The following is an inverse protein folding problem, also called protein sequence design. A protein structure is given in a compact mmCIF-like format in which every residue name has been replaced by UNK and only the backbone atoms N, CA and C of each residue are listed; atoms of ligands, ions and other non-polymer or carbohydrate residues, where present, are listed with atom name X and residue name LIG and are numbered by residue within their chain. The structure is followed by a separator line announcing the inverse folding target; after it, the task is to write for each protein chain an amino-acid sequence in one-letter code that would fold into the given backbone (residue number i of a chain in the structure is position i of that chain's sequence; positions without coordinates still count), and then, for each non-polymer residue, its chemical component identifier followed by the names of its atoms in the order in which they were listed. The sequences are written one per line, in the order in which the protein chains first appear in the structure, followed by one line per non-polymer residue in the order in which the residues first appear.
data_IF_083486489493
#
_entry.id   IF_083486489493
#
_cell.length_a   1.000
_cell.length_b   1.000
_cell.length_c   1.000
_cell.angle_alpha   90.00
_cell.angle_beta   90.00
_cell.angle_gamma   90.00
#
_symmetry.space_group_name_H-M   'P 1'
#
loop_
_entity.id
_entity.type
_entity.pdbx_description
1 polymer ?
#
# COMPACT_ATOMS: atom_id res chain seq x y z
N UNK A 1 5.66 6.01 24.12
CA UNK A 1 4.69 4.90 24.62
C UNK A 1 4.11 4.71 22.97
N UNK A 2 4.01 5.03 22.15
CA UNK A 2 3.75 4.78 20.64
C UNK A 2 4.89 3.83 20.30
N UNK A 3 5.92 4.50 20.24
CA UNK A 3 7.36 3.47 19.63
C UNK A 3 7.68 2.43 20.56
N UNK A 4 7.29 2.03 22.14
CA UNK A 4 7.53 1.42 22.60
C UNK A 4 6.92 0.17 21.98
N UNK A 5 5.28 0.56 22.21
CA UNK A 5 3.94 -0.35 21.36
C UNK A 5 4.60 -0.90 20.00
N UNK A 6 5.01 -0.57 19.10
CA UNK A 6 5.12 -0.40 17.80
C UNK A 6 6.42 -1.29 17.88
N UNK A 7 7.28 -1.01 18.49
CA UNK A 7 8.80 -1.86 19.02
C UNK A 7 7.96 -3.54 19.78
N UNK A 8 7.44 -3.86 20.94
CA UNK A 8 7.03 -4.97 20.96
C UNK A 8 6.11 -5.62 19.89
N UNK A 9 5.14 -4.96 18.98
CA UNK A 9 4.62 -4.99 17.81
C UNK A 9 5.45 -6.78 16.95
N UNK A 10 6.62 -5.60 16.76
CA UNK A 10 7.68 -6.25 15.91
C UNK A 10 8.71 -7.24 16.58
N UNK A 11 9.15 -7.07 17.56
CA UNK A 11 9.99 -7.54 18.77
C UNK A 11 9.37 -8.47 19.57
N UNK A 12 8.14 -8.73 19.46
CA UNK A 12 7.38 -9.83 20.90
C UNK A 12 8.35 -10.61 21.30
N UNK A 13 8.46 -10.89 22.72
CA UNK A 13 9.07 -11.15 23.73
C UNK A 13 8.01 -12.60 23.65
N UNK A 14 8.62 -13.71 24.24
CA UNK A 14 7.84 -15.45 24.37
C UNK A 14 6.84 -15.35 25.44
N UNK A 15 6.39 -14.29 25.74
CA UNK A 15 5.39 -14.48 26.54
C UNK A 15 3.95 -13.29 26.05
N UNK A 16 4.30 -12.80 24.74
CA UNK A 16 3.17 -12.26 24.19
C UNK A 16 2.44 -13.38 23.32
N UNK A 17 1.15 -13.62 23.30
CA UNK A 17 0.81 -14.39 22.53
C UNK A 17 -0.37 -13.89 21.74
N UNK A 18 -1.08 -14.18 20.86
CA UNK A 18 -1.86 -14.16 19.86
C UNK A 18 -2.94 -13.05 20.51
N UNK A 19 -3.45 -13.32 21.82
CA UNK A 19 -4.48 -12.22 22.15
C UNK A 19 -3.41 -11.16 22.66
N UNK A 20 -2.53 -10.99 23.61
CA UNK A 20 -1.78 -9.88 24.06
C UNK A 20 -1.05 -8.88 23.32
N UNK A 21 -0.95 -9.91 21.88
CA UNK A 21 -0.57 -8.90 20.45
C UNK A 21 -1.64 -7.97 19.91
N UNK A 22 -3.12 -8.78 19.92
CA UNK A 22 -4.10 -7.76 19.38
C UNK A 22 -4.68 -7.06 20.39
N UNK A 23 -4.24 -7.08 22.23
CA UNK A 23 -4.48 -6.07 22.68
C UNK A 23 -3.34 -4.64 22.73
N UNK A 24 -1.77 -5.38 22.40
CA UNK A 24 -0.90 -4.41 22.11
C UNK A 24 -1.12 -3.21 20.66
N UNK A 25 -1.50 -4.03 19.91
CA UNK A 25 -2.21 -3.49 18.82
C UNK A 25 -3.20 -2.29 18.97
N UNK A 26 -4.38 -2.63 19.56
CA UNK A 26 -5.26 -2.30 19.97
C UNK A 26 -4.88 -0.79 21.00
N UNK A 27 -4.02 -0.65 21.57
CA UNK A 27 -3.27 -0.16 22.42
C UNK A 27 -2.39 0.89 21.55
N UNK A 28 -1.72 0.37 20.74
CA UNK A 28 -0.70 1.46 19.72
C UNK A 28 -2.01 1.75 18.98
N UNK A 29 -2.96 1.66 18.51
CA UNK A 29 -3.94 2.56 17.33
C UNK A 29 -4.80 3.71 18.80
N UNK A 30 -4.99 3.87 19.77
CA UNK A 30 -5.32 4.03 20.79
C UNK A 30 -4.57 5.46 21.06
N UNK A 31 -3.17 5.17 21.25
CA UNK A 31 -1.99 5.68 21.30
C UNK A 31 -1.61 7.15 19.99
N UNK A 32 -1.65 6.48 19.26
CA UNK A 32 -1.57 6.96 17.78
C UNK A 32 -3.21 8.19 17.67
N UNK A 33 -3.92 7.98 18.07
CA UNK A 33 -5.53 8.87 17.51
C UNK A 33 -5.50 9.64 18.92
N UNK A 34 -4.43 9.52 20.28
CA UNK A 34 -4.06 10.40 21.18
C UNK A 34 -3.72 11.81 20.63
N UNK A 35 -1.92 11.09 20.57
CA UNK A 35 -1.07 11.30 19.85
C UNK A 35 -1.46 12.54 19.01
N UNK A 36 -2.37 11.78 17.85
CA UNK A 36 -2.38 13.35 16.43
C UNK A 36 -3.81 13.77 17.14
N UNK A 37 -4.66 13.53 17.83
CA UNK A 37 -5.39 14.59 18.12
C UNK A 37 -4.31 15.62 19.22
N UNK A 38 -3.72 15.16 19.85
CA UNK A 38 -2.80 16.63 21.31
C UNK A 38 -1.93 17.19 19.98
N UNK A 39 -1.07 16.86 19.17
CA UNK A 39 -0.40 17.46 18.30
C UNK A 39 -0.77 18.85 17.76
N UNK A 40 -2.59 18.65 17.44
CA UNK A 40 -3.72 19.63 17.27
C UNK A 40 -3.98 20.80 17.61
N UNK A 41 -3.05 20.74 19.02
CA UNK A 41 -2.98 21.63 20.28
C UNK A 41 -1.86 22.00 20.34
N UNK A 42 -1.07 21.70 19.58
CA UNK A 42 0.74 22.55 19.31
C UNK A 42 1.17 23.43 18.23
N UNK A 43 2.10 24.38 18.69
CA UNK A 43 2.46 25.05 17.51
C UNK A 43 2.97 24.59 16.53
N UNK A 44 2.69 24.84 15.24
CA UNK A 44 2.59 23.76 14.02
C UNK A 44 4.22 23.40 13.93
N UNK A 45 5.36 24.42 14.23
CA UNK A 45 6.80 24.55 13.97
C UNK A 45 6.86 23.17 14.90
N UNK A 46 6.90 23.23 16.33
CA UNK A 46 6.86 22.37 17.61
C UNK A 46 6.22 21.12 16.65
N UNK A 47 4.71 20.91 16.51
CA UNK A 47 4.31 19.90 15.41
C UNK A 47 5.48 18.66 14.21
N UNK A 48 5.77 20.21 13.87
CA UNK A 48 6.26 19.56 12.28
C UNK A 48 7.64 18.44 12.90
N UNK A 49 8.19 19.61 13.99
CA UNK A 49 9.32 18.51 14.93
C UNK A 49 8.83 17.19 15.01
N UNK A 50 8.24 16.90 15.59
CA UNK A 50 7.33 16.26 16.30
C UNK A 50 6.95 15.13 15.52
N UNK A 51 6.36 15.62 14.69
CA UNK A 51 6.02 14.58 13.58
C UNK A 51 6.99 13.84 12.76
N UNK A 52 8.64 14.60 12.30
CA UNK A 52 9.28 14.21 10.99
C UNK A 52 10.05 13.40 12.41
N UNK A 53 10.16 13.89 13.81
CA UNK A 53 11.19 12.66 14.52
C UNK A 53 10.10 11.48 14.96
N UNK A 54 8.79 11.63 14.53
CA UNK A 54 7.99 10.39 14.54
C UNK A 54 7.77 9.23 13.25
N UNK A 55 8.24 9.90 12.47
CA UNK A 55 7.85 9.74 10.74
C UNK A 55 9.34 9.06 10.66
N UNK A 56 10.13 9.04 11.24
CA UNK A 56 12.05 8.04 11.38
C UNK A 56 11.85 7.79 12.41
N UNK A 57 11.51 7.95 13.53
CA UNK A 57 11.53 7.10 14.74
C UNK A 57 10.37 5.83 14.76
N UNK A 58 9.42 5.98 14.30
CA UNK A 58 8.31 5.09 14.46
C UNK A 58 8.84 3.52 13.19
N UNK A 59 9.10 3.77 11.69
CA UNK A 59 9.78 2.62 11.00
C UNK A 59 10.71 2.18 11.50
N UNK A 60 11.70 2.74 11.75
CA UNK A 60 13.10 2.41 12.92
C UNK A 60 12.99 1.51 13.82
N UNK A 61 11.72 2.00 15.12
CA UNK A 61 11.80 1.21 15.80
C UNK A 61 10.73 -0.44 15.45
N UNK A 62 10.48 -0.32 14.51
CA UNK A 62 9.76 -1.14 13.92
C UNK A 62 10.78 -2.42 12.88
N UNK A 63 11.63 -1.46 12.36
CA UNK A 63 12.73 -2.47 11.62
C UNK A 63 13.43 -2.53 12.73
N UNK A 64 14.64 -3.59 12.45
CA UNK A 64 15.86 -4.55 13.31
C UNK A 64 14.89 -5.68 13.86
N UNK A 65 13.39 -5.90 13.45
CA UNK A 65 13.32 -7.48 13.40
C UNK A 65 13.04 -8.19 12.22
N UNK A 66 13.56 -9.31 11.56
CA UNK A 66 13.14 -10.27 10.95
C UNK A 66 11.33 -9.92 10.80
N UNK A 67 11.04 -9.46 9.38
CA UNK A 67 9.42 -9.61 8.96
C UNK A 67 8.44 -10.31 9.80
N UNK A 68 7.22 -9.94 10.22
CA UNK A 68 6.68 -10.90 11.35
C UNK A 68 5.30 -11.12 10.61
N UNK A 69 4.63 -10.52 9.70
CA UNK A 69 3.52 -10.42 9.27
C UNK A 69 3.27 -11.14 7.53
N UNK A 70 4.29 -11.01 6.61
CA UNK A 70 4.72 -10.71 5.29
C UNK A 70 6.05 -11.33 5.29
N UNK A 71 6.13 -12.02 4.14
CA UNK A 71 7.19 -13.20 3.76
C UNK A 71 7.59 -12.14 2.25
N UNK A 72 7.44 -11.15 1.41
CA UNK A 72 7.29 -10.52 0.47
C UNK A 72 8.59 -9.65 0.29
N UNK A 73 9.13 -9.16 1.30
CA UNK A 73 10.41 -8.99 1.03
C UNK A 73 11.73 -9.28 0.71
N UNK A 74 11.33 -11.21 0.98
CA UNK A 74 12.31 -12.03 0.54
C UNK A 74 12.33 -11.82 -0.88
N UNK A 75 10.54 -12.05 -1.26
CA UNK A 75 10.56 -11.55 -3.12
C UNK A 75 11.21 -10.54 -3.72
N UNK A 76 11.31 -9.64 -2.93
CA UNK A 76 12.26 -7.97 -3.10
C UNK A 76 13.11 -8.31 -3.69
N UNK A 77 13.87 -8.74 -2.50
CA UNK A 77 15.17 -8.74 -2.62
C UNK A 77 15.76 -9.71 -3.91
N UNK A 78 14.95 -10.97 -3.43
CA UNK A 78 15.13 -12.03 -4.69
C UNK A 78 15.38 -11.17 -6.37
N UNK A 79 14.37 -10.73 -6.25
CA UNK A 79 14.14 -10.17 -7.44
C UNK A 79 14.81 -9.29 -8.14
N UNK A 80 15.04 -8.53 -7.00
CA UNK A 80 16.43 -7.59 -7.13
C UNK A 80 17.80 -7.71 -7.79
N UNK A 81 18.03 -9.28 -6.96
CA UNK A 81 19.30 -9.77 -7.52
C UNK A 81 18.92 -10.48 -8.73
N UNK A 82 18.41 -11.00 -9.06
CA UNK A 82 18.14 -11.21 -10.44
C UNK A 82 18.24 -10.80 -11.45
N UNK A 83 17.29 -9.38 -11.64
CA UNK A 83 18.20 -8.34 -12.27
C UNK A 83 19.01 -7.62 -12.35
N UNK A 84 20.36 -7.64 -11.35
CA UNK A 84 21.48 -7.01 -11.05
C UNK A 84 22.18 -8.47 -11.52
N UNK A 85 21.91 -9.56 -11.62
CA UNK A 85 22.32 -10.07 -12.51
C UNK A 85 21.81 -10.39 -14.16
N UNK A 86 21.35 -9.33 -14.66
CA UNK A 86 21.22 -9.11 -16.02
C UNK A 86 20.04 -10.40 -16.39
N UNK A 87 19.61 -10.71 -15.24
CA UNK A 87 18.05 -12.03 -16.12
C UNK A 87 17.33 -11.00 -15.67
N UNK A 88 16.11 -10.86 -16.64
CA UNK A 88 14.71 -10.33 -16.25
C UNK A 88 13.93 -11.22 -15.05
N UNK A 89 13.22 -10.55 -13.95
CA UNK A 89 12.50 -11.18 -12.98
C UNK A 89 11.20 -11.89 -13.44
N UNK A 90 11.05 -11.30 -14.60
CA UNK A 90 9.41 -12.34 -15.03
C UNK A 90 9.85 -13.36 -16.26
N UNK A 91 11.08 -13.80 -16.36
CA UNK A 91 11.78 -14.93 -17.48
C UNK A 91 11.54 -16.03 -16.70
N UNK A 92 11.47 -16.37 -14.98
CA UNK A 92 11.76 -16.86 -14.68
C UNK A 92 11.20 -16.96 -13.34
N UNK A 93 10.38 -18.43 -12.59
CA UNK A 93 10.28 -18.51 -10.78
C UNK A 93 11.24 -18.51 -10.38
N UNK A 94 11.57 -18.12 -9.00
CA UNK A 94 12.66 -18.06 -8.77
C UNK A 94 13.58 -19.64 -7.85
N UNK A 95 12.51 -20.86 -8.31
CA UNK A 95 12.99 -22.46 -7.93
C UNK A 95 13.21 -22.40 -9.69
N UNK A 96 13.51 -22.23 -10.23
CA UNK A 96 14.02 -22.50 -11.88
C UNK A 96 15.17 -22.80 -11.42
N UNK A 97 15.54 -23.94 -12.40
CA UNK A 97 17.19 -24.26 -12.31
C UNK A 97 17.85 -23.37 -12.93
N UNK A 98 17.56 -22.37 -13.85
CA UNK A 98 18.52 -21.08 -14.59
C UNK A 98 19.11 -20.33 -13.06
N UNK A 99 17.94 -20.31 -12.26
CA UNK A 99 18.49 -18.96 -11.12
C UNK A 99 18.85 -19.92 -10.39
N UNK A 100 19.63 -20.73 -9.72
CA UNK A 100 20.41 -22.14 -9.16
C UNK A 100 21.47 -21.40 -8.20
N UNK A 101 22.17 -20.98 -9.99
CA UNK A 101 23.50 -20.55 -9.29
C UNK A 101 23.62 -19.00 -8.37
N UNK A 102 22.25 -18.47 -8.13
CA UNK A 102 21.84 -17.30 -7.44
C UNK A 102 21.35 -17.21 -5.72
N UNK A 103 21.46 -18.77 -5.63
CA UNK A 103 20.64 -18.87 -4.76
C UNK A 103 21.78 -18.88 -3.54
N UNK A 104 21.66 -18.57 -1.82
CA UNK A 104 21.95 -18.65 -0.96
C UNK A 104 21.74 -18.71 0.21
N UNK A 105 22.31 -19.38 1.31
CA UNK A 105 22.45 -19.51 2.35
C UNK A 105 21.55 -18.64 3.41
N UNK A 106 21.07 -17.27 2.66
CA UNK A 106 20.24 -16.89 3.58
C UNK A 106 18.85 -16.73 2.68
N UNK A 107 18.68 -16.62 1.78
CA UNK A 107 16.81 -16.94 1.61
C UNK A 107 16.74 -18.58 0.61
N UNK A 108 17.90 -19.32 1.29
CA UNK A 108 17.78 -20.57 0.61
C UNK A 108 17.88 -21.74 1.74
N UNK A 109 18.05 -21.17 3.02
CA UNK A 109 17.98 -22.10 4.31
C UNK A 109 17.17 -23.45 4.50
N UNK A 110 18.27 -24.33 4.63
CA UNK A 110 17.40 -25.52 5.19
C UNK A 110 16.11 -25.75 5.72
N UNK A 111 15.96 -24.74 6.62
CA UNK A 111 14.68 -24.90 7.68
C UNK A 111 14.22 -23.47 6.70
N UNK A 112 12.67 -23.28 6.54
CA UNK A 112 12.44 -22.25 5.30
C UNK A 112 10.52 -23.12 5.24
N UNK A 113 9.76 -22.18 5.60
CA UNK A 113 8.30 -22.10 5.20
C UNK A 113 7.95 -22.85 3.81
N UNK A 114 8.88 -22.48 3.11
CA UNK A 114 7.96 -22.73 1.27
C UNK A 114 8.93 -23.71 0.78
N UNK A 115 8.55 -24.45 0.30
CA UNK A 115 9.04 -25.98 -0.38
C UNK A 115 8.90 -26.29 -1.65
N UNK A 116 10.03 -26.63 -2.49
CA UNK A 116 9.60 -27.60 -3.74
C UNK A 116 10.31 -28.46 -3.83
N UNK A 117 8.89 -29.67 -3.97
CA UNK A 117 9.14 -31.44 -3.54
C UNK A 117 10.02 -31.48 -5.12
N UNK A 118 10.84 -32.51 -4.76
CA UNK A 118 11.51 -33.49 -6.63
C UNK A 118 10.28 -33.69 -7.32
N UNK A 119 10.18 -33.12 -8.85
CA UNK A 119 9.85 -33.36 -9.89
C UNK A 119 8.39 -32.26 -10.08
N UNK A 120 8.45 -31.64 -8.69
CA UNK A 120 7.97 -30.02 -8.96
C UNK A 120 8.26 -29.44 -10.10
N UNK A 121 6.67 -28.47 -10.91
CA UNK A 121 6.91 -27.45 -11.69
C UNK A 121 6.23 -26.34 -11.18
N UNK A 122 6.60 -25.29 -12.54
CA UNK A 122 6.06 -24.05 -11.92
C UNK A 122 4.97 -24.23 -12.28
N UNK A 123 3.71 -23.36 -12.12
CA UNK A 123 2.65 -22.98 -12.45
C UNK A 123 1.85 -22.09 -13.44
N UNK A 124 2.89 -21.53 -14.25
CA UNK A 124 2.21 -21.06 -15.87
C UNK A 124 2.65 -21.54 -16.81
N UNK A 125 3.64 -22.63 -16.86
CA UNK A 125 4.38 -22.66 -18.11
C UNK A 125 4.92 -24.31 -17.66
N UNK A 126 4.69 -24.48 -16.47
CA UNK A 126 4.86 -26.37 -16.58
C UNK A 126 6.03 -26.76 -16.21
N UNK A 127 7.47 -26.13 -16.49
CA UNK A 127 8.50 -26.31 -16.27
C UNK A 127 9.24 -26.95 -15.13
N UNK A 128 9.89 -27.47 -15.32
CA UNK A 128 10.69 -28.39 -14.26
C UNK A 128 11.23 -27.25 -13.34
N UNK A 129 11.07 -27.56 -11.68
CA UNK A 129 11.58 -27.00 -10.77
C UNK A 129 12.86 -27.40 -10.25
N UNK A 130 13.95 -26.41 -9.53
CA UNK A 130 14.80 -27.32 -8.84
C UNK A 130 14.74 -27.45 -7.31
N UNK A 131 14.34 -28.48 -6.68
CA UNK A 131 14.05 -28.95 -5.28
C UNK A 131 14.58 -27.66 -4.29
N UNK A 132 14.11 -27.46 -3.16
CA UNK A 132 14.69 -27.09 -2.02
C UNK A 132 13.90 -26.17 -1.28
N UNK A 133 13.72 -25.78 0.04
CA UNK A 133 13.23 -25.18 0.70
C UNK A 133 13.89 -23.38 0.67
N UNK A 134 13.02 -22.46 1.03
CA UNK A 134 13.68 -20.68 0.99
C UNK A 134 12.61 -20.09 1.42
N UNK A 135 12.77 -19.20 2.08
CA UNK A 135 12.18 -17.64 2.36
C UNK A 135 11.44 -16.63 1.44
N UNK A 136 11.23 -17.36 0.20
CA UNK A 136 10.99 -16.46 -0.64
C UNK A 136 9.56 -16.85 -0.94
N UNK A 137 8.37 -16.54 -0.72
CA UNK A 137 6.93 -16.80 -0.78
C UNK A 137 6.69 -17.22 -2.50
N UNK A 138 6.29 -18.49 -2.51
CA UNK A 138 5.37 -19.01 -3.84
C UNK A 138 6.72 -19.29 -5.06
N UNK A 139 7.93 -19.67 -5.07
CA UNK A 139 8.93 -19.90 -5.49
C UNK A 139 8.72 -20.74 -6.66
N UNK A 140 7.65 -21.12 -6.97
CA UNK A 140 7.10 -21.89 -8.01
C UNK A 140 6.22 -20.87 -9.46
N UNK A 141 6.36 -19.53 -9.06
CA UNK A 141 5.62 -18.63 -9.80
C UNK A 141 6.69 -17.31 -10.37
N UNK A 142 6.38 -17.07 -11.49
CA UNK A 142 6.79 -15.62 -11.40
C UNK A 142 6.71 -14.43 -10.86
N UNK A 143 7.25 -13.00 -10.72
CA UNK A 143 7.12 -12.41 -10.42
C UNK A 143 6.17 -11.49 -10.45
N UNK A 144 5.08 -10.83 -9.60
CA UNK A 144 4.12 -10.21 -9.89
C UNK A 144 4.02 -8.71 -9.97
N UNK A 145 5.46 -8.32 -9.71
CA UNK A 145 5.93 -6.83 -9.12
C UNK A 145 5.74 -5.97 -10.68
N UNK A 146 5.34 -5.10 -10.70
CA UNK A 146 5.73 -3.75 -12.23
C UNK A 146 6.88 -3.75 -11.97
N UNK A 147 7.56 -3.15 -13.81
CA UNK A 147 8.52 -2.55 -13.70
C UNK A 147 9.30 -1.47 -12.42
N UNK A 148 8.40 -0.42 -12.42
CA UNK A 148 8.72 0.25 -11.44
C UNK A 148 9.37 0.16 -10.36
N UNK A 149 8.52 -1.00 -9.31
CA UNK A 149 8.75 -1.74 -8.21
C UNK A 149 10.39 -2.48 -8.69
N UNK A 150 10.42 -3.07 -9.78
CA UNK A 150 11.49 -4.01 -9.81
C UNK A 150 12.94 -3.24 -10.27
N UNK A 151 12.62 -1.72 -10.54
CA UNK A 151 13.81 -0.67 -10.15
C UNK A 151 14.25 -0.50 -8.82
N UNK A 152 13.19 -0.62 -8.38
CA UNK A 152 13.07 0.22 -6.83
C UNK A 152 14.32 -1.31 -5.90
N UNK A 153 13.16 -2.57 -6.57
CA UNK A 153 14.70 -3.61 -6.12
C UNK A 153 15.91 -4.12 -6.44
N UNK A 154 16.21 -3.52 -7.80
CA UNK A 154 17.46 -3.72 -8.24
C UNK A 154 18.06 -2.59 -7.39
N UNK A 155 17.64 -1.42 -7.60
CA UNK A 155 18.40 0.19 -6.41
C UNK A 155 18.63 -0.46 -4.98
N UNK A 156 17.79 -0.95 -4.42
CA UNK A 156 18.09 -1.42 -3.20
C UNK A 156 19.39 -2.47 -3.19
N UNK A 157 19.45 -3.11 -4.21
CA UNK A 157 20.74 -4.88 -4.12
C UNK A 157 21.57 -3.94 -4.82
N UNK A 158 21.47 -3.26 -6.00
CA UNK A 158 22.99 -2.17 -6.57
C UNK A 158 24.01 -1.77 -5.16
N UNK A 159 23.14 -1.11 -4.49
CA UNK A 159 23.42 -0.17 -3.50
C UNK A 159 23.84 -0.75 -1.99
N UNK A 160 23.12 -2.23 -1.71
CA UNK A 160 23.64 -2.81 -0.44
C UNK A 160 24.95 -2.88 -0.16
N UNK A 161 25.39 -3.07 1.06
CA UNK A 161 26.53 -4.06 0.88
C UNK A 161 26.49 -5.49 0.35
N UNK A 162 27.91 -6.36 0.34
CA UNK A 162 28.08 -7.65 -0.17
C UNK A 162 27.33 -8.72 1.06
N UNK A 163 26.30 -9.51 0.89
CA UNK A 163 25.58 -10.49 2.09
C UNK A 163 24.73 -9.50 2.96
N UNK A 164 23.97 -8.53 2.62
CA UNK A 164 23.23 -8.19 2.90
C UNK A 164 22.10 -8.70 3.07
N UNK A 165 21.31 -8.68 4.47
CA UNK A 165 20.31 -9.54 4.09
C UNK A 165 18.89 -8.69 4.35
N UNK A 166 17.74 -8.32 5.26
CA UNK A 166 17.00 -7.52 5.11
C UNK A 166 17.08 -6.13 5.34
N UNK A 167 18.06 -5.84 5.94
CA UNK A 167 18.26 -4.45 6.58
C UNK A 167 17.91 -3.45 5.55
N UNK A 168 18.71 -3.77 4.07
CA UNK A 168 18.56 -2.76 3.50
C UNK A 168 17.48 -2.27 2.41
N UNK A 169 16.55 -3.18 2.27
CA UNK A 169 15.12 -3.28 1.94
C UNK A 169 14.31 -2.57 2.91
N UNK A 170 14.53 -3.03 4.45
CA UNK A 170 13.96 -1.92 5.09
C UNK A 170 14.01 -0.66 5.81
N UNK A 171 15.71 -0.28 5.89
CA UNK A 171 15.67 1.25 5.66
C UNK A 171 15.39 1.82 4.66
N UNK A 172 15.82 1.43 3.21
CA UNK A 172 14.44 1.74 1.87
C UNK A 172 13.57 2.09 1.81
N UNK A 173 12.72 1.14 2.68
CA UNK A 173 11.09 1.53 3.08
C UNK A 173 10.58 2.72 4.12
N UNK A 174 11.50 2.45 5.24
CA UNK A 174 11.37 3.83 6.20
C UNK A 174 11.97 4.41 5.99
N UNK A 175 13.00 5.08 5.05
CA UNK A 175 13.40 6.30 4.06
C UNK A 175 11.99 6.84 3.32
N UNK A 176 11.72 5.96 2.41
CA UNK A 176 9.88 6.47 1.96
C UNK A 176 9.34 7.11 3.26
N UNK A 177 9.03 5.91 4.13
CA UNK A 177 8.07 6.87 5.11
C UNK A 177 8.71 8.32 5.44
N UNK A 178 9.76 8.73 5.71
CA UNK A 178 10.20 9.76 5.77
C UNK A 178 10.10 11.13 5.08
N UNK A 179 10.43 10.14 4.00
CA UNK A 179 10.19 11.05 2.77
C UNK A 179 8.88 11.51 2.47
N UNK A 180 8.13 10.57 2.75
CA UNK A 180 6.29 11.20 2.83
C UNK A 180 6.25 12.17 3.29
N UNK A 181 6.98 11.39 5.17
CA UNK A 181 6.30 12.64 6.28
C UNK A 181 7.02 14.50 5.88
N UNK A 182 8.01 14.46 5.23
CA UNK A 182 8.65 15.69 4.75
C UNK A 182 8.53 16.32 3.33
N UNK A 183 7.72 15.46 2.59
CA UNK A 183 6.85 16.16 1.52
C UNK A 183 5.57 16.43 1.89
N UNK A 184 5.17 15.63 2.96
CA UNK A 184 3.53 16.29 3.52
C UNK A 184 3.81 17.72 4.52
N UNK A 185 5.11 17.68 5.05
CA UNK A 185 5.10 18.46 6.17
C UNK A 185 5.18 19.85 5.07
N UNK A 186 6.02 20.09 4.35
CA UNK A 186 6.62 20.63 2.92
C UNK A 186 5.43 21.43 2.10
N UNK A 187 4.49 20.19 1.70
CA UNK A 187 3.28 20.51 0.78
C UNK A 187 2.02 21.20 0.96
N UNK A 188 1.45 20.73 2.62
CA UNK A 188 0.32 21.03 2.90
C UNK A 188 0.34 22.21 3.65
N UNK A 189 0.87 22.73 3.97
CA UNK A 189 0.84 24.44 3.87
C UNK A 189 0.77 24.83 3.30
N UNK A 190 1.11 24.74 1.78
CA UNK A 190 1.32 25.26 0.33
C UNK A 190 -0.14 24.89 -0.43
N UNK A 191 -0.57 23.89 0.21
CA UNK A 191 -2.08 23.64 -0.60
C UNK A 191 -3.43 23.97 0.47
N UNK A 192 -2.86 24.41 1.98
CA UNK A 192 -3.83 25.16 2.86
C UNK A 192 -4.53 24.29 4.03
N UNK A 193 -3.61 23.53 3.63
CA UNK A 193 -3.86 21.66 4.40
C UNK A 193 -3.45 21.95 6.38
N UNK A 194 -3.85 21.65 7.01
CA UNK A 194 -2.78 21.86 8.52
C UNK A 194 -2.04 21.01 8.32
N UNK A 195 -0.60 21.02 8.22
CA UNK A 195 0.61 20.45 8.43
C UNK A 195 0.65 19.12 9.28
N UNK A 196 -0.36 19.61 10.57
CA UNK A 196 -0.43 18.47 11.66
C UNK A 196 -0.68 17.47 11.28
N UNK A 197 -1.66 17.22 10.07
CA UNK A 197 -2.47 16.70 10.00
C UNK A 197 -1.48 15.72 9.30
N UNK A 198 -0.35 15.64 8.89
CA UNK A 198 1.23 14.37 8.39
C UNK A 198 1.16 14.09 9.35
N UNK A 199 0.77 13.82 10.83
CA UNK A 199 0.95 12.95 11.74
C UNK A 199 0.09 11.91 11.65
N UNK A 200 -1.02 11.91 11.31
CA UNK A 200 -1.98 10.99 10.55
C UNK A 200 -1.14 9.57 9.28
N UNK A 201 -0.17 10.21 8.68
CA UNK A 201 0.99 9.63 8.09
C UNK A 201 1.89 8.83 9.03
N UNK A 202 2.78 10.08 9.58
CA UNK A 202 4.02 9.59 10.09
C UNK A 202 3.93 8.25 11.14
N UNK A 203 2.87 8.95 12.29
CA UNK A 203 2.58 8.25 13.56
C UNK A 203 1.86 7.27 13.34
N UNK A 204 1.07 6.76 12.20
CA UNK A 204 -0.11 5.59 11.75
C UNK A 204 0.34 4.43 12.22
N UNK A 205 0.22 3.38 13.44
CA UNK A 205 1.19 2.21 13.18
C UNK A 205 1.30 1.11 12.37
N UNK A 206 0.65 1.10 11.30
CA UNK A 206 0.09 0.39 10.41
C UNK A 206 1.47 0.45 9.29
N UNK A 207 1.63 2.45 8.73
CA UNK A 207 2.68 2.84 8.14
C UNK A 207 4.06 1.91 8.91
N UNK A 208 4.09 2.61 9.54
CA UNK A 208 5.79 1.97 10.54
C UNK A 208 5.57 0.61 10.41
N UNK A 209 4.48 -0.33 10.78
CA UNK A 209 4.83 -2.01 11.36
C UNK A 209 5.42 -2.48 9.17
N UNK A 210 4.12 -1.97 8.74
CA UNK A 210 4.40 -2.22 7.27
C UNK A 210 5.20 -2.30 6.38
N UNK A 211 5.49 -0.54 6.22
CA UNK A 211 6.85 -0.20 5.64
C UNK A 211 8.10 0.12 6.53
N UNK A 212 7.87 -0.23 7.70
CA UNK A 212 9.39 -0.50 8.61
C UNK A 212 10.00 -2.27 8.67
N UNK A 213 9.03 -2.65 8.84
CA UNK A 213 9.37 -4.33 9.67
C UNK A 213 8.71 -5.15 8.48
N UNK A 214 8.07 -5.20 7.61
CA UNK A 214 7.67 -5.86 6.73
C UNK A 214 8.29 -5.48 5.18
N UNK A 215 8.54 -3.97 5.58
CA UNK A 215 9.46 -3.76 3.95
C UNK A 215 8.57 -3.51 3.11
N UNK A 216 7.34 -3.37 3.00
CA UNK A 216 6.05 -3.20 1.80
C UNK A 216 6.47 -2.09 0.79
N UNK A 217 6.48 -2.03 0.04
CA UNK A 217 7.28 -1.64 -1.38
C UNK A 217 5.93 -0.53 -1.54
N UNK A 218 4.50 -0.84 -0.92
CA UNK A 218 3.29 0.27 -1.20
C UNK A 218 3.95 1.39 -0.84
N UNK A 219 4.88 1.82 0.00
CA UNK A 219 5.23 3.25 0.64
C UNK A 219 5.84 4.09 -0.47
N UNK A 220 6.36 3.41 -1.63
CA UNK A 220 7.26 3.90 -2.93
C UNK A 220 6.21 4.69 -3.62
N UNK A 221 4.94 3.51 -3.90
CA UNK A 221 3.52 4.23 -4.44
C UNK A 221 3.00 5.16 -3.75
N UNK A 222 3.25 5.58 -2.76
CA UNK A 222 2.19 6.58 -2.24
C UNK A 222 2.76 7.45 -2.21
N UNK A 223 4.38 7.53 -2.04
CA UNK A 223 5.64 8.14 -2.27
C UNK A 223 5.26 9.48 -3.22
N UNK A 224 5.27 8.30 -4.77
CA UNK A 224 5.02 8.44 -5.97
C UNK A 224 3.55 9.60 -6.04
N UNK A 225 2.64 8.93 -5.48
CA UNK A 225 1.08 9.47 -5.53
C UNK A 225 0.85 10.02 -4.83
N UNK A 226 2.05 10.74 -3.66
CA UNK A 226 1.73 12.48 -2.65
C UNK A 226 2.10 13.52 -3.87
N UNK A 227 3.91 12.86 -4.31
CA UNK A 227 4.15 14.16 -5.24
C UNK A 227 3.30 14.30 -6.56
N UNK A 228 3.10 13.67 -7.24
CA UNK A 228 1.42 13.31 -8.06
C UNK A 228 0.96 14.29 -7.67
N UNK A 229 0.04 13.88 -6.82
CA UNK A 229 -1.46 14.87 -6.28
C UNK A 229 -0.76 16.41 -6.09
N UNK A 230 -0.05 16.63 -5.02
CA UNK A 230 0.99 17.90 -5.03
C UNK A 230 1.56 18.45 -5.78
N UNK A 231 1.64 17.75 -7.52
CA UNK A 231 2.24 19.02 -8.53
C UNK A 231 0.70 18.96 -9.19
N UNK A 232 0.20 18.04 -9.47
CA UNK A 232 -1.68 18.01 -10.24
C UNK A 232 -2.36 19.34 -9.59
N UNK A 233 -2.13 19.68 -7.96
CA UNK A 233 -2.68 20.44 -7.54
C UNK A 233 -2.57 21.76 -7.80
N UNK A 234 -1.49 21.78 -7.72
CA UNK A 234 -0.75 23.11 -8.47
C UNK A 234 -0.26 23.41 -10.02
N UNK A 235 -1.23 22.70 -10.64
CA UNK A 235 -0.40 22.96 -12.58
C UNK A 235 -1.37 23.52 -12.99
N UNK A 236 -0.65 24.57 -13.41
CA UNK A 236 -0.85 25.95 -14.30
C UNK A 236 -0.62 25.55 -15.47
N UNK A 237 0.50 24.77 -15.83
CA UNK A 237 0.22 24.44 -17.30
C UNK A 237 0.53 22.68 -17.75
N UNK A 238 0.22 22.83 -18.85
CA UNK A 238 0.32 21.39 -19.53
C UNK A 238 1.60 20.33 -19.48
N UNK A 239 2.86 20.80 -19.23
CA UNK A 239 3.58 20.44 -18.75
C UNK A 239 3.94 19.93 -17.62
N UNK A 240 3.78 21.18 -16.44
CA UNK A 240 2.93 20.46 -14.98
C UNK A 240 2.05 19.96 -14.93
N UNK A 241 1.29 19.30 -15.40
CA UNK A 241 0.15 18.68 -16.03
C UNK A 241 0.80 17.15 -16.04
N UNK A 242 1.43 17.14 -17.33
CA UNK A 242 2.21 16.04 -17.64
C UNK A 242 2.97 15.00 -16.30
N UNK A 243 3.96 16.15 -16.25
CA UNK A 243 4.92 15.56 -14.75
C UNK A 243 3.63 14.91 -14.03
N UNK A 244 3.14 15.72 -13.36
CA UNK A 244 2.05 14.97 -12.31
C UNK A 244 1.80 13.93 -13.01
N UNK A 245 0.72 13.60 -14.27
CA UNK A 245 0.46 11.76 -15.13
C UNK A 245 1.54 10.89 -15.11
N UNK A 246 2.63 11.46 -15.15
CA UNK A 246 4.14 10.88 -15.27
C UNK A 246 4.37 9.72 -14.47
N UNK A 247 4.11 10.84 -12.99
CA UNK A 247 4.88 10.86 -11.22
C UNK A 247 3.42 9.63 -11.10
N UNK A 248 1.98 9.40 -11.30
CA UNK A 248 1.09 8.77 -11.23
C UNK A 248 0.93 7.65 -12.15
N UNK A 249 2.14 7.74 -13.46
CA UNK A 249 1.96 6.06 -13.55
C UNK A 249 3.04 5.21 -13.31
N UNK A 250 4.40 6.13 -12.86
CA UNK A 250 4.92 5.15 -12.05
C UNK A 250 4.71 4.87 -10.90
N UNK A 251 4.05 5.47 -10.01
CA UNK A 251 3.34 4.84 -8.87
C UNK A 251 2.59 3.89 -9.77
N UNK A 252 1.52 3.65 -10.35
CA UNK A 252 0.75 2.70 -10.75
C UNK A 252 1.79 1.60 -11.27
N UNK A 253 3.13 1.73 -11.92
CA UNK A 253 3.90 1.14 -12.32
C UNK A 253 5.00 0.38 -11.43
N UNK A 254 4.79 0.97 -10.36
CA UNK A 254 5.21 0.09 -8.76
C UNK A 254 4.43 -0.22 -7.83
N UNK A 255 2.86 -0.31 -8.37
CA UNK A 255 1.68 -1.14 -7.61
C UNK A 255 1.11 -0.98 -8.13
N UNK A 256 -0.36 -1.98 -8.32
CA UNK A 256 -1.40 -0.99 -9.56
C UNK A 256 -2.97 -0.16 -8.44
N UNK A 257 -2.38 -0.36 -7.05
CA UNK A 257 -3.15 0.29 -6.24
C UNK A 257 -2.92 1.99 -6.14
N UNK A 258 -2.39 2.83 -6.94
CA UNK A 258 -2.42 4.11 -7.23
C UNK A 258 -3.32 4.71 -7.91
N UNK A 259 -3.90 3.19 -9.22
CA UNK A 259 -4.43 3.25 -10.30
C UNK A 259 -6.17 3.85 -9.87
N UNK A 260 -6.13 3.89 -7.99
CA UNK A 260 -7.48 4.12 -8.17
C UNK A 260 -7.51 5.48 -7.63
N UNK A 261 -6.53 6.42 -7.99
CA UNK A 261 -6.64 8.15 -7.43
C UNK A 261 -6.23 8.60 -8.77
N UNK A 262 -6.60 7.70 -10.21
CA UNK A 262 -6.49 8.06 -11.43
C UNK A 262 -7.98 8.99 -11.55
N UNK A 263 -9.06 8.57 -11.09
CA UNK A 263 -10.23 9.21 -11.66
C UNK A 263 -10.52 10.41 -11.21
N UNK A 264 -9.72 10.94 -9.89
CA UNK A 264 -9.72 12.24 -8.93
C UNK A 264 -8.62 13.05 -10.02
N UNK A 265 -7.70 12.67 -10.17
CA UNK A 265 -6.13 13.24 -11.06
C UNK A 265 -6.90 13.50 -12.44
N UNK A 266 -7.68 13.01 -13.31
CA UNK A 266 -8.04 12.96 -14.59
C UNK A 266 -9.06 14.35 -15.04
N UNK A 267 -9.52 14.72 -13.66
CA UNK A 267 -10.29 15.94 -13.56
C UNK A 267 -9.82 17.18 -14.31
N UNK A 268 -8.41 16.91 -14.21
CA UNK A 268 -7.92 18.63 -14.51
C UNK A 268 -7.37 19.17 -16.03
N UNK A 269 -7.26 17.59 -16.63
CA UNK A 269 -6.68 17.49 -17.87
C UNK A 269 -7.05 16.22 -18.94
N UNK A 270 -7.95 15.75 -18.49
CA UNK A 270 -7.97 14.25 -18.45
C UNK A 270 -7.14 13.45 -19.88
N UNK A 271 -7.05 14.01 -20.96
CA UNK A 271 -6.07 13.34 -22.03
C UNK A 271 -4.74 13.63 -21.49
N UNK A 272 -4.52 14.67 -21.02
CA UNK A 272 -2.85 15.11 -20.90
C UNK A 272 -2.16 13.77 -19.45
N UNK A 273 -2.80 13.83 -18.02
CA UNK A 273 -3.23 13.03 -17.49
C UNK A 273 -3.05 11.74 -18.02
N UNK A 274 -4.22 10.91 -18.49
CA UNK A 274 -3.76 9.76 -19.26
C UNK A 274 -2.61 9.26 -19.74
N UNK A 275 -2.37 10.34 -21.00
CA UNK A 275 -1.11 9.81 -21.81
C UNK A 275 -0.07 9.95 -21.46
N UNK A 276 0.00 10.78 -20.27
CA UNK A 276 1.05 10.38 -19.34
C UNK A 276 1.65 9.62 -18.53
N UNK A 277 0.09 9.10 -18.00
CA UNK A 277 -0.01 7.83 -16.93
C UNK A 277 0.75 6.52 -18.04
N UNK A 278 -0.16 6.64 -19.51
CA UNK A 278 0.19 5.72 -20.48
C UNK A 278 1.85 5.44 -20.84
N UNK A 279 2.44 6.72 -20.93
CA UNK A 279 3.52 7.02 -21.19
C UNK A 279 5.04 6.52 -20.28
N UNK A 280 4.49 6.71 -19.19
CA UNK A 280 5.18 6.24 -17.91
C UNK A 280 5.51 4.78 -17.76
N UNK A 281 4.55 4.02 -17.75
CA UNK A 281 3.93 2.92 -17.85
C UNK A 281 4.43 2.20 -19.50
N UNK A 282 4.16 2.83 -20.50
CA UNK A 282 4.85 2.00 -21.52
C UNK A 282 6.28 2.45 -21.61
N UNK A 283 7.15 3.39 -20.91
CA UNK A 283 8.31 3.59 -20.67
C UNK A 283 8.85 2.69 -20.12
N UNK A 284 8.48 2.13 -18.67
CA UNK A 284 9.18 1.18 -17.88
C UNK A 284 8.60 -0.17 -18.39
N UNK A 285 7.70 -0.66 -18.82
CA UNK A 285 7.18 -1.99 -19.63
C UNK A 285 8.00 -2.23 -20.57
N UNK A 286 8.49 -1.06 -21.96
CA UNK A 286 8.98 -1.64 -22.62
C UNK A 286 10.15 -2.38 -22.84
N UNK A 287 11.18 -2.46 -21.93
CA UNK A 287 12.43 -3.15 -22.08
C UNK A 287 11.84 -4.30 -22.01
N UNK A 288 10.92 -4.87 -20.95
CA UNK A 288 10.72 -6.11 -20.46
C UNK A 288 10.09 -6.67 -21.40
N UNK A 289 9.10 -5.81 -22.01
CA UNK A 289 7.98 -6.69 -23.12
C UNK A 289 9.19 -6.96 -24.14
N UNK A 290 10.42 -6.74 -24.59
CA UNK A 290 11.12 -6.49 -25.93
C UNK A 290 12.26 -8.23 -25.25
N UNK A 291 12.31 -8.08 -24.04
CA UNK A 291 13.22 -9.30 -23.27
C UNK A 291 12.57 -10.58 -23.14
N UNK A 292 11.44 -10.42 -22.70
CA UNK A 292 10.29 -11.75 -22.36
C UNK A 292 9.19 -11.34 -23.27
N UNK A 293 8.76 -10.50 -24.12
CA UNK A 293 7.18 -10.55 -24.48
C UNK A 293 6.00 -10.58 -23.31
N UNK A 294 5.12 -11.76 -23.61
CA UNK A 294 4.31 -11.27 -22.81
C UNK A 294 4.42 -12.00 -21.69
N UNK A 295 5.23 -13.13 -21.38
CA UNK A 295 5.80 -13.31 -20.01
C UNK A 295 5.95 -12.16 -18.82
N UNK A 296 5.99 -10.50 -19.23
CA UNK A 296 6.06 -9.70 -18.87
C UNK A 296 4.76 -9.38 -17.49
N UNK A 297 3.61 -10.21 -17.99
CA UNK A 297 2.09 -10.11 -17.22
C UNK A 297 2.53 -10.72 -16.09
N UNK A 298 3.71 -11.71 -15.59
CA UNK A 298 3.83 -12.90 -14.72
C UNK A 298 3.12 -13.38 -14.52
N UNK A 299 3.24 -13.29 -13.03
CA UNK A 299 1.67 -14.02 -11.50
C UNK A 299 0.73 -13.11 -11.95
N UNK A 300 -0.06 -12.37 -12.72
CA UNK A 300 -0.44 -11.25 -12.21
C UNK A 300 -1.87 -12.62 -12.58
N UNK A 301 -2.33 -12.93 -13.11
CA UNK A 301 -3.59 -13.60 -13.75
C UNK A 301 -3.70 -14.89 -12.99
N UNK A 302 -2.83 -15.14 -12.16
CA UNK A 302 -2.50 -16.14 -11.35
C UNK A 302 -3.14 -15.81 -9.40
N UNK A 303 -2.50 -14.59 -9.83
CA UNK A 303 -2.73 -13.98 -8.35
C UNK A 303 -4.00 -13.43 -8.30
N UNK A 304 -5.06 -13.00 -9.29
CA UNK A 304 -6.32 -12.80 -9.19
C UNK A 304 -7.20 -13.68 -8.65
N UNK A 305 -6.79 -15.25 -9.54
CA UNK A 305 -6.97 -16.01 -8.94
C UNK A 305 -6.94 -16.70 -7.89
N UNK A 306 -6.00 -16.60 -7.06
CA UNK A 306 -5.72 -17.26 -5.69
C UNK A 306 -6.19 -16.05 -4.58
N UNK A 307 -6.50 -14.99 -5.01
CA UNK A 307 -7.13 -13.86 -4.16
C UNK A 307 -8.41 -14.14 -4.38
N UNK A 308 -8.73 -14.97 -5.01
CA UNK A 308 -10.67 -15.00 -5.42
C UNK A 308 -11.36 -14.12 -6.04
N UNK A 309 -10.25 -13.36 -7.10
CA UNK A 309 -11.05 -12.07 -7.52
C UNK A 309 -11.94 -12.77 -8.54
N UNK A 310 -11.34 -13.68 -9.35
CA UNK A 310 -12.29 -14.58 -10.50
C UNK A 310 -13.87 -15.68 -10.07
N UNK A 311 -13.48 -15.93 -8.91
CA UNK A 311 -14.43 -16.89 -8.05
C UNK A 311 -15.64 -15.87 -6.99
N UNK A 312 -15.02 -14.94 -6.67
CA UNK A 312 -16.07 -13.66 -6.19
C UNK A 312 -15.63 -14.10 -4.53
N UNK A 313 -14.98 -15.20 -3.97
CA UNK A 313 -14.75 -15.04 -2.90
C UNK A 313 -14.18 -14.13 -2.30
N UNK A 314 -13.17 -12.83 -2.65
CA UNK A 314 -12.51 -11.35 -2.59
C UNK A 314 -13.39 -10.65 -2.50
N UNK A 315 -14.86 -10.55 -2.42
CA UNK A 315 -15.48 -10.02 -1.74
C UNK A 315 -16.67 -9.57 -0.46
N UNK A 316 -15.69 -10.45 0.33
CA UNK A 316 -16.52 -11.10 1.65
C UNK A 316 -17.58 -10.00 2.11
N UNK A 317 -17.68 -8.79 2.00
CA UNK A 317 -18.92 -8.21 2.48
C UNK A 317 -20.29 -8.08 1.20
N UNK A 318 -19.66 -8.55 0.33
CA UNK A 318 -21.08 -8.60 -1.15
C UNK A 318 -21.49 -10.07 -1.20
N UNK A 319 -20.60 -10.68 -0.76
CA UNK A 319 -21.04 -12.02 -0.56
C UNK A 319 -22.48 -12.27 0.22
N UNK A 320 -22.49 -11.26 1.32
CA UNK A 320 -23.44 -11.48 1.90
C UNK A 320 -25.04 -11.31 1.31
N UNK A 321 -24.81 -11.02 0.23
CA UNK A 321 -26.08 -10.35 -0.30
C UNK A 321 -26.01 -10.80 -2.18
N UNK A 322 -25.05 -10.89 -2.32
CA UNK A 322 -24.84 -12.02 -3.79
C UNK A 322 -24.56 -12.79 -3.89
N UNK A 323 -24.71 -13.71 -4.64
CA UNK A 323 -23.96 -15.20 -4.93
C UNK A 323 -22.77 -14.68 -5.19
N UNK A 324 -21.46 -14.90 -5.16
CA UNK A 324 -19.97 -14.70 -5.60
C UNK A 324 -19.65 -14.79 -7.02
N UNK A 325 -20.50 -15.06 -7.60
CA UNK A 325 -19.97 -14.59 -9.25
C UNK A 325 -20.55 -13.86 -9.86
N UNK A 326 -21.93 -13.22 -8.53
CA UNK A 326 -22.55 -11.48 -9.26
C UNK A 326 -21.87 -10.45 -8.53
N UNK A 327 -20.76 -11.14 -6.99
CA UNK A 327 -19.98 -9.98 -6.50
C UNK A 327 -19.30 -9.28 -7.18
N UNK A 328 -18.55 -10.10 -7.71
CA UNK A 328 -17.13 -9.34 -8.35
C UNK A 328 -18.04 -8.48 -9.54
N UNK A 329 -19.02 -8.75 -9.92
CA UNK A 329 -19.73 -8.27 -11.33
C UNK A 329 -20.62 -6.75 -10.26
N UNK A 330 -21.10 -7.20 -9.82
CA UNK A 330 -21.36 -5.55 -8.34
C UNK A 330 -20.24 -4.80 -8.14
N UNK A 331 -19.21 -5.56 -7.60
CA UNK A 331 -17.92 -4.75 -7.49
C UNK A 331 -17.55 -3.77 -8.22
N UNK A 332 -17.13 -4.24 -9.30
CA UNK A 332 -16.55 -3.45 -10.60
C UNK A 332 -18.22 -2.52 -11.14
N UNK A 333 -19.16 -2.84 -11.25
CA UNK A 333 -20.43 -1.60 -11.34
C UNK A 333 -20.58 -0.93 -10.36
N UNK A 334 -20.13 -1.27 -9.33
CA UNK A 334 -20.29 0.15 -7.85
C UNK A 334 -18.91 0.99 -8.54
N UNK A 335 -17.29 0.80 -8.88
CA UNK A 335 -16.01 1.20 -8.85
C UNK A 335 -16.64 1.68 -10.00
N UNK A 336 -17.14 1.77 -10.87
CA UNK A 336 -17.22 2.31 -12.05
C UNK A 336 -18.00 3.15 -11.75
N UNK A 337 -19.44 3.43 -11.03
CA UNK A 337 -20.41 4.78 -11.05
C UNK A 337 -19.41 5.47 -9.72
N UNK A 338 -18.57 4.87 -8.95
CA UNK A 338 -17.99 5.60 -7.93
C UNK A 338 -16.76 6.64 -8.45
N UNK A 339 -16.24 5.82 -9.66
CA UNK A 339 -15.21 6.83 -10.38
C UNK A 339 -15.69 7.87 -11.36
N UNK A 340 -16.67 7.60 -11.83
CA UNK A 340 -17.16 8.47 -12.84
C UNK A 340 -17.86 9.29 -11.68
N UNK A 341 -18.55 9.03 -10.52
CA UNK A 341 -18.60 10.08 -9.64
C UNK A 341 -17.79 11.19 -8.75
N UNK A 342 -16.56 10.55 -8.77
CA UNK A 342 -15.19 11.02 -8.36
C UNK A 342 -14.92 12.08 -9.10
N UNK A 343 -14.62 11.48 -10.62
CA UNK A 343 -13.99 12.46 -11.58
C UNK A 343 -15.30 13.44 -11.75
N UNK A 344 -16.16 13.09 -11.67
CA UNK A 344 -17.32 14.52 -12.01
C UNK A 344 -17.09 15.41 -10.68
N UNK A 345 -17.06 15.18 -9.81
CA UNK A 345 -17.49 15.83 -8.60
C UNK A 345 -16.08 16.67 -7.92
N UNK A 346 -14.69 16.08 -8.71
CA UNK A 346 -13.69 16.06 -7.99
C UNK A 346 -13.16 17.78 -7.97
N UNK A 347 -13.04 18.55 -7.15
CA UNK A 347 -12.43 19.75 -7.34
C UNK A 347 -10.69 19.65 -7.72
N UNK A 348 -10.42 19.80 -8.80
CA UNK A 348 -8.89 19.48 -9.28
C UNK A 348 -7.60 20.21 -8.53
N UNK A 349 -7.76 20.95 -7.46
CA UNK A 349 -6.87 21.30 -6.68
C UNK A 349 -6.91 21.06 -5.33
N UNK A 350 -8.13 20.43 -5.35
CA UNK A 350 -8.08 19.39 -4.25
C UNK A 350 -8.21 17.54 -4.40
N UNK A 351 -7.71 17.04 -5.26
CA UNK A 351 -7.72 15.86 -5.56
C UNK A 351 -8.17 14.73 -4.65
N UNK A 352 -7.53 14.73 -3.65
CA UNK A 352 -7.41 13.73 -2.43
C UNK A 352 -8.39 13.62 -1.69
N UNK A 353 -9.25 14.72 -1.93
CA UNK A 353 -10.96 14.76 -1.22
C UNK A 353 -12.11 13.68 -1.65
N UNK A 354 -11.59 13.23 -3.31
CA UNK A 354 -12.49 12.31 -3.68
C UNK A 354 -11.54 11.06 -4.18
N UNK A 355 -10.12 11.40 -3.93
CA UNK A 355 -9.56 10.14 -3.94
C UNK A 355 -9.89 8.98 -2.96
N UNK A 356 -9.91 9.75 -1.44
CA UNK A 356 -9.59 8.80 -0.42
C UNK A 356 -11.06 7.77 -0.30
N UNK A 357 -11.99 8.61 -1.24
CA UNK A 357 -13.52 7.74 -1.00
C UNK A 357 -13.36 6.76 -2.77
N UNK A 358 -12.53 7.17 -3.22
CA UNK A 358 -12.20 6.05 -4.48
C UNK A 358 -11.71 5.17 -3.88
N UNK A 359 -10.38 5.18 -2.98
CA UNK A 359 -9.20 4.09 -2.65
C UNK A 359 -10.36 3.33 -1.68
N UNK A 360 -10.87 4.23 -0.76
CA UNK A 360 -11.71 3.71 0.41
C UNK A 360 -12.85 2.63 -0.12
N UNK A 361 -13.32 3.15 -0.95
CA UNK A 361 -14.78 2.55 -1.25
C UNK A 361 -14.31 0.77 -1.75
N UNK A 362 -13.00 1.10 -2.97
CA UNK A 362 -12.26 -0.04 -3.21
C UNK A 362 -11.67 -1.05 -2.43
N UNK A 363 -11.44 -0.79 -1.21
CA UNK A 363 -11.22 -1.62 -0.31
C UNK A 363 -12.57 -2.51 0.36
N UNK A 364 -13.26 -1.40 0.91
CA UNK A 364 -14.93 -2.02 1.07
C UNK A 364 -15.06 -2.85 0.54
N UNK A 365 -14.90 -2.90 -1.20
CA UNK A 365 -15.61 -3.99 -1.99
C UNK A 365 -14.68 -4.73 -1.93
N UNK A 366 -13.48 -5.06 -2.07
CA UNK A 366 -12.20 -6.18 -2.62
C UNK A 366 -11.90 -6.55 -0.69
N UNK A 367 -12.43 -6.17 0.32
CA UNK A 367 -12.00 -6.33 1.37
C UNK A 367 -10.50 -7.27 2.00
N UNK A 368 -9.24 -6.70 1.41
CA UNK A 368 -8.44 -7.38 1.32
C UNK A 368 -7.99 -8.30 2.45
N UNK A 369 -7.20 -9.06 2.36
CA UNK A 369 -6.74 -10.21 3.55
C UNK A 369 -5.80 -9.20 4.52
N UNK A 370 -5.06 -8.03 3.88
CA UNK A 370 -3.78 -7.27 4.21
C UNK A 370 -3.62 -6.41 5.01
N UNK A 371 -3.06 -5.75 5.81
CA UNK A 371 -2.97 -4.13 6.16
C UNK A 371 -2.17 -3.50 5.20
N UNK A 372 -1.31 -3.87 4.69
CA UNK A 372 -0.56 -2.84 3.79
C UNK A 372 -0.93 -2.93 2.54
N UNK A 373 -2.31 -2.83 2.10
CA UNK A 373 -3.42 -2.34 1.03
C UNK A 373 -3.77 -0.96 1.67
N UNK A 374 -3.71 -1.01 3.29
CA UNK A 374 -4.45 0.57 3.00
C UNK A 374 -3.44 1.98 3.24
N UNK A 375 -1.63 1.38 2.90
CA UNK A 375 -1.06 2.52 2.94
C UNK A 375 -1.12 3.67 1.90
N UNK A 376 -1.54 3.60 0.88
CA UNK A 376 -2.24 4.74 -0.18
C UNK A 376 -3.36 5.68 0.80
N UNK A 377 -4.28 4.36 1.56
CA UNK A 377 -5.50 5.45 1.49
C UNK A 377 -5.26 6.31 3.27
N UNK A 378 -4.14 5.93 3.93
CA UNK A 378 -3.93 6.17 4.93
C UNK A 378 -2.98 7.87 4.39
N UNK A 379 -2.24 7.60 3.35
CA UNK A 379 -2.06 8.59 2.83
C UNK A 379 -2.83 9.91 2.44
N UNK A 380 -4.00 9.34 1.80
CA UNK A 380 -5.10 10.24 1.09
C UNK A 380 -5.83 10.90 2.46
N UNK A 381 -6.03 10.31 3.64
CA UNK A 381 -6.18 10.38 4.94
C UNK A 381 -5.64 11.91 5.31
N UNK A 382 -4.38 11.79 5.34
CA UNK A 382 -3.45 12.62 5.78
C UNK A 382 -3.93 13.84 4.81
N UNK A 383 -4.38 13.84 3.64
CA UNK A 383 -4.37 15.46 2.88
C UNK A 383 -6.17 15.77 2.81
N UNK A 384 -6.82 14.43 3.38
CA UNK A 384 -8.60 15.02 3.11
C UNK A 384 -8.64 15.22 4.45
N UNK A 385 -8.20 15.10 5.82
CA UNK A 385 -8.80 15.38 6.92
C UNK A 385 -10.08 13.93 6.94
N UNK A 386 -10.09 12.98 6.40
CA UNK A 386 -11.51 12.50 6.41
C UNK A 386 -10.97 10.87 7.65
N UNK A 387 -10.80 11.59 8.95
CA UNK A 387 -10.22 10.47 9.59
C UNK A 387 -11.32 8.97 10.08
N UNK A 388 -12.73 8.93 9.25
CA UNK A 388 -13.40 8.19 9.25
C UNK A 388 -12.67 6.69 8.86
N UNK A 389 -12.03 7.15 7.48
CA UNK A 389 -11.93 6.05 6.91
C UNK A 389 -10.30 5.28 7.38
N UNK A 390 -9.82 5.89 8.45
CA UNK A 390 -8.79 4.86 9.63
C UNK A 390 -9.73 3.68 10.04
N UNK A 391 -10.96 3.43 9.87
CA UNK A 391 -11.15 2.00 10.06
C UNK A 391 -10.91 1.57 9.37
N UNK A 392 -11.38 1.44 7.57
CA UNK A 392 -11.02 0.60 6.86
C UNK A 392 -9.46 0.49 7.03
N UNK A 393 -8.23 0.94 7.43
CA UNK A 393 -7.23 0.75 7.08
C UNK A 393 -7.22 -0.44 8.70
N UNK A 394 -7.86 -0.05 9.66
CA UNK A 394 -8.04 -0.93 10.83
C UNK A 394 -8.96 -2.39 10.58
N UNK A 395 -9.41 -2.35 9.66
CA UNK A 395 -10.18 -3.56 9.04
C UNK A 395 -8.94 -4.32 8.55
N UNK A 396 -8.18 -4.37 7.56
CA UNK A 396 -7.19 -5.04 7.14
C UNK A 396 -6.22 -5.44 8.12
N UNK A 397 -6.12 -5.08 9.40
CA UNK A 397 -5.67 -5.86 10.67
C UNK A 397 -6.36 -6.67 11.46
N UNK A 398 -7.43 -7.01 11.26
CA UNK A 398 -8.53 -8.04 11.75
C UNK A 398 -8.47 -9.01 10.83
N UNK A 399 -8.68 -9.00 9.66
CA UNK A 399 -8.26 -10.31 8.35
C UNK A 399 -7.04 -10.65 8.79
N UNK A 400 -5.92 -9.55 8.66
CA UNK A 400 -4.78 -10.04 8.70
C UNK A 400 -4.54 -11.43 10.08
N UNK A 401 -4.95 -10.73 11.29
CA UNK A 401 -4.36 -11.64 12.24
C UNK A 401 -5.95 -11.92 12.83
N UNK A 402 -6.59 -12.88 12.22
CA UNK A 402 -8.11 -13.54 12.36
C UNK A 402 -7.56 -14.53 13.12
N UNK A 403 -6.95 -15.26 13.18
CA UNK A 403 -5.79 -16.26 14.17
C UNK A 403 -5.95 -16.36 15.43
N UNK A 404 -5.37 -14.85 15.87
CA UNK A 404 -5.28 -14.40 17.24
C UNK A 404 -6.43 -13.52 17.76
N UNK A 405 -7.28 -13.79 16.81
CA UNK A 405 -8.69 -13.06 17.50
C UNK A 405 -9.73 -14.30 17.59
N UNK A 406 -8.95 -15.47 17.16
CA UNK A 406 -9.98 -16.84 17.38
C UNK A 406 -10.84 -16.98 16.15
N UNK A 407 -10.99 -16.14 15.02
CA UNK A 407 -11.86 -15.64 14.17
C UNK A 407 -11.56 -16.70 12.90
N UNK A 408 -12.52 -17.15 12.01
CA UNK A 408 -12.35 -17.31 10.66
C UNK A 408 -11.52 -16.34 9.72
N UNK A 409 -10.91 -16.61 8.71
CA UNK A 409 -10.44 -15.61 8.03
C UNK A 409 -11.77 -15.20 7.37
N UNK A 410 -12.69 -15.00 6.63
CA UNK A 410 -13.85 -14.68 5.81
C UNK A 410 -14.40 -13.92 7.21
N UNK A 411 -14.38 -14.54 8.73
CA UNK A 411 -15.49 -13.89 9.22
C UNK A 411 -14.63 -12.21 10.12
N UNK A 412 -13.70 -12.33 10.06
CA UNK A 412 -12.59 -11.06 10.56
C UNK A 412 -12.59 -10.36 9.41
N UNK A 413 -12.87 -10.45 8.07
CA UNK A 413 -12.94 -9.36 6.56
C UNK A 413 -14.39 -9.01 7.08
N UNK A 414 -15.26 -9.83 7.20
CA UNK A 414 -16.72 -9.56 6.91
C UNK A 414 -16.83 -8.51 8.46
N UNK A 415 -16.64 -8.96 9.66
CA UNK A 415 -16.77 -8.16 10.84
C UNK A 415 -15.70 -6.45 10.95
N UNK A 416 -14.41 -6.79 10.34
CA UNK A 416 -13.63 -5.65 10.26
C UNK A 416 -14.05 -4.83 9.09
N UNK A 417 -14.59 -5.07 8.10
CA UNK A 417 -15.12 -4.20 6.98
C UNK A 417 -16.52 -3.48 7.11
N UNK A 418 -16.83 -4.49 7.77
CA UNK A 418 -18.44 -4.62 8.10
C UNK A 418 -18.62 -3.19 9.27
N UNK A 419 -17.78 -3.26 10.10
CA UNK A 419 -17.47 -2.03 11.05
C UNK A 419 -17.18 -0.81 10.67
N UNK A 420 -16.14 -0.83 9.49
CA UNK A 420 -15.85 0.22 8.88
C UNK A 420 -16.66 0.85 8.06
N UNK A 421 -17.78 -0.16 7.06
CA UNK A 421 -18.29 0.54 6.30
C UNK A 421 -19.72 1.42 7.50
N UNK A 422 -20.26 0.66 8.02
CA UNK A 422 -20.80 1.81 9.27
C UNK A 422 -20.22 3.03 9.49
N UNK A 423 -18.81 3.00 10.21
CA UNK A 423 -18.23 4.01 10.60
C UNK A 423 -18.11 5.01 9.25
N UNK A 424 -17.95 4.49 8.00
CA UNK A 424 -17.78 5.51 6.77
C UNK A 424 -19.13 6.13 6.86
N UNK A 425 -20.15 5.29 6.87
CA UNK A 425 -21.48 5.94 6.32
C UNK A 425 -22.22 6.76 7.51
N UNK A 426 -21.94 6.12 8.56
CA UNK A 426 -22.35 7.58 10.04
C UNK A 426 -21.64 8.37 9.90
N UNK A 427 -20.42 8.32 9.86
CA UNK A 427 -20.21 9.82 9.22
C UNK A 427 -20.80 10.78 8.06
N UNK A 428 -20.49 9.97 7.11
CA UNK A 428 -20.85 10.50 5.77
C UNK A 428 -22.42 11.06 5.48
N UNK A 429 -23.49 10.45 6.49
CA UNK A 429 -24.69 10.62 6.84
C UNK A 429 -24.24 11.99 7.50
N UNK A 430 -23.70 11.52 8.88
CA UNK A 430 -23.57 13.04 9.64
C UNK A 430 -23.47 14.82 9.06
N UNK A 431 -22.33 14.28 7.97
CA UNK A 431 -21.82 15.11 7.42
C UNK A 431 -22.94 15.86 6.17
N UNK A 432 -23.71 15.03 5.74
CA UNK A 432 -24.84 15.38 4.61
C UNK A 432 -26.31 16.10 5.44
N UNK A 433 -26.79 15.76 6.79
CA UNK A 433 -26.97 16.04 7.43
C UNK A 433 -27.16 17.32 8.61
N UNK A 434 -25.73 17.07 9.05
CA UNK A 434 -25.67 18.46 10.08
C UNK A 434 -24.55 19.61 9.28
N UNK A 435 -23.44 19.24 8.71
CA UNK A 435 -22.92 20.36 7.81
C UNK A 435 -23.66 21.73 7.14
N UNK A 436 -24.74 20.62 6.64
CA UNK A 436 -25.51 21.58 5.43
C UNK A 436 -26.65 22.43 6.00
N UNK A 437 -26.99 22.18 7.17
CA UNK A 437 -27.58 23.08 7.99
C UNK A 437 -27.04 24.71 8.84
N UNK A 438 -25.52 24.34 8.41
CA UNK A 438 -24.84 25.80 9.22
C UNK A 438 -24.98 26.49 8.01
N UNK A 439 -25.59 27.51 7.84
CA UNK A 439 -25.48 28.91 6.91
C UNK A 439 -23.74 29.27 6.87
N UNK A 440 -23.37 29.40 6.07
CA UNK A 440 -22.34 30.19 5.32
C UNK A 440 -22.68 31.58 6.31
N UNK A 441 -21.90 32.21 7.48
CA UNK A 441 -21.82 33.28 7.50
C UNK A 441 -21.60 34.24 6.36
N UNK A 442 -23.00 35.56 5.50
CA UNK A 442 -23.06 35.95 4.74
C UNK A 442 -21.52 36.69 4.76
N UNK A 443 -20.44 36.83 3.86
CA UNK A 443 -19.92 38.11 2.67
C UNK A 443 -20.60 39.26 3.36
N UNK A 444 -20.10 40.00 4.50
CA UNK A 444 -20.12 41.21 4.89
C UNK A 444 -18.94 42.14 3.79
N UNK A 445 -19.40 42.93 3.10
CA UNK A 445 -18.82 43.93 2.08
C UNK A 445 -19.22 45.16 3.02
N UNK A 446 -18.05 45.83 3.14
CA UNK A 446 -17.77 47.37 2.33
C UNK A 446 -17.01 47.34 1.20
#
# INVERSE_FOLDING_TARGET
MLGLAVWWLTHPPKWIDGASWAVLMALAWLLFAAGAWLVRKVPKRTAAALILLGGIGLPLAAGFAPPRSSDDLYRYIWDGRVQSAGIDPYRYAPAAPELTGLRDDFLWPQQSPWCVVPGGTDREEGLPLAPGCTLINRPSVHTVYPPAAQLYFTAVDLLSPDGAKERPVQLAAALFVAAVTVLLLLAMPRLGIDPRLAALWAWCPLVAIESGNNAHLDVVGAFLTAAALVVLARAKTVRTVAIGGLLLGLAIATKVTPALVAPSSLRRRPFVVASAIGAAIAVVYLPHVIAVGPAVLGYLPGYLNDEGYGSGTRFALLTLIFPPSVAAIAAVFILVVVAIAVWARTDPDRPWNSAVAMTGTALLLTTPGYSWYAILLVLLIAFSDRIEWLSVALAGYMAQYAGNLQLSFTDAQRLGYGIAAAVVTAATLYRMFVVRKIPSPTTALP
#
